data_IF_261928764242
#
_entry.id   IF_261928764242
#
_cell.length_a   1.000
_cell.length_b   1.000
_cell.length_c   1.000
_cell.angle_alpha   90.00
_cell.angle_beta   90.00
_cell.angle_gamma   90.00
#
_symmetry.space_group_name_H-M   'P 1'
#
loop_
_entity.id
_entity.type
_entity.pdbx_description
1 polymer ?
#
# COMPACT_ATOMS: atom_id res chain seq x y z
N UNK A 1 13.26 -37.01 -6.27
CA UNK A 1 12.06 -35.62 -5.16
C UNK A 1 11.61 -35.04 -6.19
N UNK A 2 10.33 -35.43 -7.17
CA UNK A 2 9.86 -34.33 -7.94
C UNK A 2 8.08 -34.27 -7.71
N UNK A 3 7.19 -35.61 -6.74
CA UNK A 3 5.83 -35.33 -7.29
C UNK A 3 5.38 -34.78 -5.52
N UNK A 4 5.73 -35.52 -4.30
CA UNK A 4 5.48 -35.15 -3.00
C UNK A 4 5.71 -33.36 -2.99
N UNK A 5 6.84 -32.68 -3.07
CA UNK A 5 7.00 -31.42 -3.21
C UNK A 5 6.38 -30.37 -3.96
N UNK A 6 5.95 -30.63 -4.88
CA UNK A 6 5.11 -29.96 -6.05
C UNK A 6 3.72 -29.80 -5.21
N UNK A 7 2.64 -30.56 -4.91
CA UNK A 7 1.71 -31.79 -3.97
C UNK A 7 1.38 -30.42 -2.99
N UNK A 8 2.54 -30.17 -2.32
CA UNK A 8 2.86 -29.96 -1.19
C UNK A 8 2.78 -28.13 -1.64
N UNK A 9 3.02 -27.47 -2.36
CA UNK A 9 3.47 -26.16 -2.94
C UNK A 9 1.92 -25.74 -3.50
N UNK A 10 1.40 -26.58 -3.90
CA UNK A 10 -0.08 -26.66 -4.62
C UNK A 10 -1.08 -26.62 -3.75
N UNK A 11 -0.77 -27.22 -2.43
CA UNK A 11 -1.59 -27.81 -1.56
C UNK A 11 -1.17 -25.90 -0.48
N UNK A 12 -0.35 -25.53 -0.10
CA UNK A 12 0.11 -24.44 0.61
C UNK A 12 -0.57 -23.48 0.04
N UNK A 13 -0.08 -23.32 -1.48
CA UNK A 13 -0.81 -22.06 -2.19
C UNK A 13 -2.77 -22.10 -1.62
N UNK A 14 -3.38 -23.31 -2.52
CA UNK A 14 -4.93 -22.95 -2.29
C UNK A 14 -4.77 -22.81 -0.81
N UNK A 15 -4.57 -23.25 0.48
CA UNK A 15 -5.20 -22.90 1.63
C UNK A 15 -4.83 -21.58 2.58
N UNK A 16 -3.45 -21.03 1.71
CA UNK A 16 -3.41 -19.32 1.87
C UNK A 16 -4.34 -18.85 1.26
N UNK A 17 -4.86 -19.08 0.19
CA UNK A 17 -5.86 -18.26 -0.57
C UNK A 17 -6.96 -18.31 0.03
N UNK A 18 -7.55 -19.69 0.73
CA UNK A 18 -8.89 -20.02 1.30
C UNK A 18 -8.55 -19.31 2.71
N UNK A 19 -8.06 -19.27 3.45
CA UNK A 19 -7.56 -18.09 4.92
C UNK A 19 -7.54 -16.76 4.58
N UNK A 20 -6.98 -16.43 3.71
CA UNK A 20 -6.98 -14.89 3.44
C UNK A 20 -7.71 -14.17 3.13
N UNK A 21 -8.88 -14.99 2.57
CA UNK A 21 -10.65 -14.27 2.26
C UNK A 21 -10.91 -13.44 3.29
N UNK A 22 -10.51 -11.86 3.20
CA UNK A 22 -11.27 -10.65 4.01
C UNK A 22 -10.50 -10.43 5.32
N UNK A 23 -9.26 -10.78 5.56
CA UNK A 23 -8.44 -10.45 6.45
C UNK A 23 -6.17 -9.92 5.51
N UNK A 24 -6.10 -9.08 6.18
CA UNK A 24 -5.00 -8.09 6.11
C UNK A 24 -3.97 -9.44 6.17
N UNK A 25 -3.17 -10.02 4.68
CA UNK A 25 -2.16 -10.16 4.48
C UNK A 25 -0.80 -9.75 4.32
N UNK A 26 0.28 -9.78 5.17
CA UNK A 26 1.59 -9.28 4.99
C UNK A 26 2.49 -9.64 3.93
N UNK A 27 2.94 -8.78 2.70
CA UNK A 27 3.60 -9.41 1.81
C UNK A 27 5.13 -9.07 2.57
N UNK A 28 5.52 -8.16 3.14
CA UNK A 28 6.64 -7.64 3.27
C UNK A 28 6.57 -6.76 4.33
N UNK A 29 8.10 -6.95 5.38
CA UNK A 29 8.25 -6.20 6.30
C UNK A 29 9.22 -5.46 6.74
N UNK A 30 10.02 -4.90 7.42
CA UNK A 30 11.57 -4.39 7.81
C UNK A 30 11.60 -4.79 9.10
N UNK A 31 10.33 -5.46 10.10
CA UNK A 31 10.37 -6.36 10.73
C UNK A 31 11.74 -7.63 10.68
N UNK A 32 11.53 -8.12 9.23
CA UNK A 32 12.82 -9.21 9.21
C UNK A 32 13.50 -8.28 8.73
N UNK A 33 14.73 -8.21 9.14
CA UNK A 33 16.22 -7.78 9.01
C UNK A 33 16.76 -8.03 8.10
N UNK A 34 16.20 -8.74 7.02
CA UNK A 34 16.86 -8.51 5.40
C UNK A 34 15.91 -7.67 4.40
N UNK A 35 15.00 -7.43 4.72
CA UNK A 35 14.22 -6.13 3.91
C UNK A 35 14.41 -4.36 4.22
N UNK A 36 14.90 -4.35 3.20
CA UNK A 36 14.68 -2.33 3.22
C UNK A 36 13.68 -1.87 3.35
N UNK A 37 13.73 -0.27 3.60
CA UNK A 37 12.39 0.16 3.19
C UNK A 37 11.98 0.22 1.30
N UNK A 38 13.28 0.76 0.94
CA UNK A 38 13.67 0.82 -0.52
C UNK A 38 12.60 -0.98 -1.36
N UNK A 39 12.92 -1.81 -0.69
CA UNK A 39 12.43 -3.62 -0.70
C UNK A 39 10.76 -3.19 -0.46
N UNK A 40 10.07 -2.80 0.38
CA UNK A 40 8.85 -2.51 1.10
C UNK A 40 8.17 -1.90 -0.39
N UNK A 41 8.53 -0.85 -0.46
CA UNK A 41 7.97 0.29 -1.44
C UNK A 41 7.91 -0.65 -3.09
N UNK A 42 8.77 -1.34 -3.44
CA UNK A 42 8.80 -2.36 -4.20
C UNK A 42 8.16 -3.10 -4.24
N UNK A 43 8.17 -3.76 -3.34
CA UNK A 43 6.94 -4.94 -2.80
C UNK A 43 5.44 -4.16 -2.82
N UNK A 44 5.11 -3.28 -3.00
CA UNK A 44 3.78 -1.98 -2.81
C UNK A 44 3.75 -1.93 -4.28
N UNK A 45 4.15 -1.33 -5.15
CA UNK A 45 4.46 -1.34 -6.28
C UNK A 45 3.82 -2.60 -7.17
N UNK A 46 4.72 -3.63 -6.68
CA UNK A 46 4.37 -4.98 -7.56
C UNK A 46 3.02 -5.18 -6.95
N UNK A 47 2.68 -5.17 -5.95
CA UNK A 47 0.96 -5.54 -5.62
C UNK A 47 0.21 -4.58 -6.64
N UNK A 48 0.33 -3.03 -6.36
CA UNK A 48 -0.65 -1.95 -7.28
C UNK A 48 -0.62 -2.91 -8.96
N UNK A 49 0.02 -3.19 -9.04
CA UNK A 49 -0.02 -3.40 -10.72
C UNK A 49 -0.38 -5.07 -10.77
N UNK A 50 -0.50 -5.79 -9.69
CA UNK A 50 -1.17 -7.24 -10.06
C UNK A 50 -2.87 -6.61 -10.15
N UNK A 51 -3.45 -5.73 -9.86
CA UNK A 51 -4.83 -5.28 -9.56
C UNK A 51 -5.52 -5.38 -11.43
N UNK A 52 -6.23 -5.66 -11.55
CA UNK A 52 -6.93 -5.87 -12.83
C UNK A 52 -8.46 -5.05 -12.46
N UNK A 53 -8.51 -4.06 -11.93
CA UNK A 53 -9.62 -3.72 -11.26
C UNK A 53 -9.93 -2.04 -12.10
N UNK A 54 -11.21 -2.28 -12.41
CA UNK A 54 -10.47 -0.68 -12.99
C UNK A 54 -11.04 0.16 -12.30
N UNK A 55 -11.62 0.30 -11.30
CA UNK A 55 -11.81 1.88 -9.98
C UNK A 55 -10.91 1.54 -9.42
N UNK A 56 -10.74 2.48 -8.77
CA UNK A 56 -9.77 2.88 -7.20
C UNK A 56 -9.87 3.89 -6.57
N UNK A 57 -9.71 3.56 -5.32
CA UNK A 57 -9.21 5.07 -4.74
C UNK A 57 -8.25 5.07 -4.00
N UNK A 58 -7.45 6.23 -3.85
CA UNK A 58 -6.50 6.17 -2.85
C UNK A 58 -6.76 7.01 -1.23
N UNK A 59 -6.10 6.68 -0.47
CA UNK A 59 -6.27 7.65 0.82
C UNK A 59 -4.90 7.25 1.53
N UNK A 60 -5.00 8.05 2.68
CA UNK A 60 -3.73 8.14 3.53
C UNK A 60 -4.06 8.31 5.04
N UNK A 61 -3.42 7.77 5.83
CA UNK A 61 -3.91 7.81 7.69
C UNK A 61 -2.69 7.86 8.31
N UNK A 62 -2.71 8.29 9.63
CA UNK A 62 -1.26 9.00 10.58
C UNK A 62 -1.96 8.28 12.11
N UNK A 63 -1.01 7.43 12.69
CA UNK A 63 -0.94 7.18 13.52
C UNK A 63 -0.38 7.73 14.79
N UNK A 64 -0.53 7.77 16.77
CA UNK A 64 0.43 7.98 17.06
C UNK A 64 0.60 6.73 17.85
N UNK A 65 2.25 5.81 17.30
CA UNK A 65 3.02 4.96 17.27
C UNK A 65 3.78 4.55 15.69
N UNK A 66 4.86 3.93 16.51
CA UNK A 66 5.83 3.60 15.39
C UNK A 66 5.84 1.94 15.08
N UNK A 67 5.32 1.61 13.60
CA UNK A 67 5.73 0.57 12.86
C UNK A 67 6.54 0.29 12.31
N UNK A 68 7.01 -0.99 11.98
CA UNK A 68 7.83 -1.14 11.01
C UNK A 68 7.34 -0.85 9.31
N UNK A 69 8.11 -0.81 8.33
CA UNK A 69 7.52 -0.76 7.27
C UNK A 69 7.16 -1.75 7.07
N UNK A 70 5.92 -1.83 6.00
CA UNK A 70 5.21 -3.00 6.03
C UNK A 70 4.05 -2.84 4.46
N UNK A 71 4.50 -3.73 3.74
CA UNK A 71 3.13 -3.73 2.40
C UNK A 71 2.23 -5.03 2.92
N UNK A 72 0.80 -4.82 2.93
CA UNK A 72 -0.14 -5.91 3.15
C UNK A 72 -1.42 -5.81 2.10
N UNK A 73 -1.82 -6.77 1.76
CA UNK A 73 -2.50 -7.13 0.82
C UNK A 73 -3.86 -7.65 1.60
N UNK A 74 -4.98 -7.29 1.12
CA UNK A 74 -6.81 -8.07 1.22
C UNK A 74 -7.29 -7.91 0.56
N UNK A 75 -7.55 -9.17 0.19
CA UNK A 75 -8.31 -9.58 -0.94
C UNK A 75 -9.75 -9.83 -0.53
N UNK A 76 -11.12 -9.58 -1.49
CA UNK A 76 -12.49 -9.38 -1.28
C UNK A 76 -12.75 -9.76 -2.69
N UNK A 77 -14.11 -10.38 -2.14
CA UNK A 77 -14.70 -10.78 -3.66
C UNK A 77 -14.98 -10.02 -4.86
N UNK A 78 -15.33 -8.46 -4.53
CA UNK A 78 -15.26 -7.35 -6.11
C UNK A 78 -14.12 -6.70 -5.69
N UNK A 79 -13.24 -6.52 -4.81
CA UNK A 79 -12.36 -5.47 -4.55
C UNK A 79 -10.49 -6.35 -3.78
N UNK A 80 -9.88 -4.95 -4.47
CA UNK A 80 -8.50 -5.73 -3.83
C UNK A 80 -8.38 -4.53 -2.96
N UNK A 81 -7.56 -4.46 -1.53
CA UNK A 81 -6.63 -3.64 -1.04
C UNK A 81 -5.06 -3.33 -1.05
N UNK A 82 -4.49 -2.54 -1.33
CA UNK A 82 -3.06 -2.99 -1.11
C UNK A 82 -2.79 -1.33 0.20
N UNK A 83 -2.00 -2.07 1.00
CA UNK A 83 -1.15 -0.95 1.90
C UNK A 83 0.04 -0.99 2.19
N UNK A 84 0.41 0.44 1.86
CA UNK A 84 1.91 0.57 2.59
C UNK A 84 1.90 1.64 4.09
N UNK A 85 2.56 0.65 4.82
CA UNK A 85 2.94 1.68 6.30
C UNK A 85 4.04 2.09 6.02
N UNK A 86 4.65 3.40 6.71
CA UNK A 86 5.26 4.30 6.30
C UNK A 86 5.62 4.66 7.88
N UNK A 87 6.04 3.95 8.88
CA UNK A 87 6.06 3.95 10.11
C UNK A 87 4.84 4.36 11.41
N UNK A 88 4.63 5.45 11.24
CA UNK A 88 3.67 6.40 11.83
C UNK A 88 2.54 6.97 11.07
N UNK A 89 2.82 6.51 9.39
CA UNK A 89 1.68 6.61 8.77
C UNK A 89 1.25 5.83 7.74
N UNK A 90 0.45 5.63 6.92
CA UNK A 90 -0.03 4.37 5.70
C UNK A 90 -1.19 5.14 5.01
N UNK A 91 -0.80 4.10 3.75
CA UNK A 91 -1.40 4.73 2.44
C UNK A 91 -2.19 3.24 1.55
N UNK A 92 -3.38 3.70 1.60
CA UNK A 92 -4.12 2.44 1.31
C UNK A 92 -5.06 2.45 -0.70
N UNK A 93 -4.26 1.82 -1.39
CA UNK A 93 -5.26 1.63 -2.81
C UNK A 93 -5.98 0.63 -2.52
N UNK A 94 -7.41 0.74 -2.31
CA UNK A 94 -8.54 0.47 -2.54
C UNK A 94 -9.34 0.36 -4.03
N UNK A 95 -8.91 -1.09 -4.57
CA UNK A 95 -9.50 -1.32 -5.80
C UNK A 95 -10.98 -1.90 -5.88
N UNK A 96 -11.18 -1.45 -7.50
CA UNK A 96 -13.36 -1.99 -7.32
C UNK A 96 -13.31 -2.56 -8.50
N UNK A 97 -14.36 -3.39 -8.40
CA UNK A 97 -14.67 -4.04 -9.74
C UNK A 97 -16.37 -3.22 -10.58
N UNK A 98 -16.38 -1.78 -9.81
CA UNK A 98 -17.70 -1.18 -10.32
C UNK A 98 -17.19 0.31 -9.70
N UNK A 99 -17.84 1.27 -10.47
CA UNK A 99 -17.83 2.31 -9.96
C UNK A 99 -18.83 2.77 -8.88
N UNK A 100 -18.92 3.84 -7.85
CA UNK A 100 -19.69 4.00 -6.93
C UNK A 100 -19.17 4.02 -5.62
N UNK A 101 -18.26 3.59 -5.32
CA UNK A 101 -17.30 3.10 -3.56
C UNK A 101 -16.45 4.73 -3.27
N UNK A 102 -16.50 4.38 -2.09
CA UNK A 102 -16.04 5.96 -1.15
C UNK A 102 -15.75 5.54 -0.06
N UNK A 103 -14.91 6.43 0.05
CA UNK A 103 -14.35 6.58 1.54
C UNK A 103 -14.51 7.73 2.49
N UNK A 104 -14.85 7.84 3.98
CA UNK A 104 -14.13 9.61 4.57
C UNK A 104 -12.90 9.44 4.79
N UNK A 105 -12.21 10.16 4.99
CA UNK A 105 -11.28 10.53 5.81
C UNK A 105 -11.29 11.18 7.15
N UNK A 106 -10.40 10.93 7.49
CA UNK A 106 -10.74 11.78 9.26
C UNK A 106 -11.02 13.04 9.46
N UNK A 107 -11.34 13.91 8.49
CA UNK A 107 -11.54 15.38 8.37
C UNK A 107 -13.80 15.31 7.74
N UNK A 108 -13.42 13.75 7.74
CA UNK A 108 -15.32 13.56 7.28
C UNK A 108 -15.12 13.88 5.72
N UNK A 109 -14.37 13.94 4.74
CA UNK A 109 -14.10 14.34 3.44
C UNK A 109 -14.59 13.18 3.19
N UNK A 110 -15.35 13.07 1.76
CA UNK A 110 -15.82 12.26 0.76
C UNK A 110 -14.63 11.95 -0.46
N UNK A 111 -14.22 10.94 -0.49
CA UNK A 111 -13.07 10.23 -1.72
C UNK A 111 -13.98 9.04 -2.37
N UNK A 112 -14.41 9.76 -3.52
CA UNK A 112 -15.03 8.67 -4.88
C UNK A 112 -13.87 8.12 -5.12
N UNK A 113 -14.05 6.39 -5.48
CA UNK A 113 -13.23 6.11 -6.44
C UNK A 113 -13.68 6.41 -7.82
N UNK A 114 -12.23 6.03 -8.70
CA UNK A 114 -12.41 6.92 -10.23
C UNK A 114 -11.64 6.08 -10.94
N UNK A 115 -12.09 6.42 -12.34
CA UNK A 115 -11.45 5.19 -13.35
C UNK A 115 -9.71 5.55 -12.66
N UNK A 116 -8.78 4.25 -13.06
CA UNK A 116 -7.65 3.97 -13.12
C UNK A 116 -6.50 4.56 -14.01
N UNK A 117 -7.82 4.98 -15.09
CA UNK A 117 -7.16 5.59 -16.55
C UNK A 117 -7.23 6.81 -16.81
N UNK A 118 -8.21 7.43 -15.60
CA UNK A 118 -8.17 8.72 -15.11
C UNK A 118 -7.45 9.57 -14.91
N UNK A 119 -7.40 10.98 -15.36
CA UNK A 119 -6.27 12.09 -14.64
C UNK A 119 -7.11 12.32 -12.86
N UNK A 120 -8.05 12.36 -12.80
CA UNK A 120 -8.42 12.01 -11.00
C UNK A 120 -7.90 11.11 -10.66
N UNK A 121 -7.81 9.70 -11.44
CA UNK A 121 -6.58 8.79 -10.27
C UNK A 121 -5.53 9.13 -9.97
N UNK A 122 -4.60 9.61 -11.31
CA UNK A 122 -3.21 10.06 -11.08
C UNK A 122 -2.95 11.42 -10.30
N UNK A 123 -4.34 12.37 -9.97
CA UNK A 123 -3.56 13.49 -9.45
C UNK A 123 -4.13 12.64 -8.35
N UNK A 124 -5.13 11.92 -7.58
CA UNK A 124 -5.34 11.18 -6.22
C UNK A 124 -4.31 10.63 -5.55
N UNK A 125 -3.55 9.79 -6.51
CA UNK A 125 -2.46 8.64 -6.30
C UNK A 125 -1.35 9.51 -6.10
N UNK A 126 -0.96 10.70 -6.78
CA UNK A 126 -0.02 11.28 -6.61
C UNK A 126 -0.03 12.16 -4.98
N UNK A 127 -1.17 13.57 -5.28
CA UNK A 127 -1.21 13.83 -4.22
C UNK A 127 -1.44 13.18 -2.93
N UNK A 128 -2.03 12.15 -2.78
CA UNK A 128 -2.10 11.45 -1.53
C UNK A 128 -0.83 10.83 -1.12
N UNK A 129 0.22 10.08 -1.91
CA UNK A 129 1.25 9.96 -1.58
C UNK A 129 2.15 11.03 -1.44
N UNK A 130 2.07 12.27 -1.39
CA UNK A 130 3.12 13.42 -1.13
C UNK A 130 2.30 13.76 0.32
N UNK A 131 1.43 13.63 0.21
CA UNK A 131 0.95 14.35 1.85
C UNK A 131 1.11 13.44 2.69
N UNK A 132 0.70 12.12 2.37
CA UNK A 132 1.38 11.12 3.56
C UNK A 132 2.62 10.88 4.09
N UNK A 133 3.61 11.24 2.80
CA UNK A 133 4.94 11.35 3.40
C UNK A 133 5.49 12.56 4.40
N UNK A 134 4.71 13.63 3.79
CA UNK A 134 4.87 15.18 4.53
C UNK A 134 4.57 15.20 5.75
N UNK A 135 2.79 14.34 5.91
CA UNK A 135 2.29 14.44 7.30
C UNK A 135 3.31 13.23 8.35
N UNK A 136 4.02 12.05 8.04
CA UNK A 136 4.56 11.46 8.57
C UNK A 136 5.51 12.32 9.33
N UNK A 137 6.66 12.69 8.25
CA UNK A 137 7.77 13.34 8.50
C UNK A 137 7.48 14.89 9.72
N UNK A 138 6.49 14.96 9.65
CA UNK A 138 5.62 16.13 10.38
C UNK A 138 5.50 15.39 12.11
N UNK A 139 4.93 14.78 12.04
CA UNK A 139 4.64 13.30 12.95
C UNK A 139 5.52 12.65 13.47
N UNK A 140 6.60 12.37 12.88
CA UNK A 140 7.95 11.64 13.65
C UNK A 140 8.88 13.00 14.43
N UNK A 141 8.77 14.13 13.71
CA UNK A 141 9.16 15.10 14.43
C UNK A 141 9.02 15.80 15.81
N UNK A 142 7.29 15.77 15.54
CA UNK A 142 6.56 15.89 16.69
C UNK A 142 6.94 15.31 18.14
N UNK A 143 8.10 13.85 17.73
CA UNK A 143 8.19 12.93 19.00
C UNK A 143 9.30 12.91 18.97
N UNK A 144 10.45 14.02 18.39
CA UNK A 144 11.79 13.68 18.36
C UNK A 144 12.42 12.58 17.85
N UNK A 145 11.51 12.34 16.41
CA UNK A 145 12.14 11.49 15.73
C UNK A 145 12.36 11.82 14.09
N UNK A 146 13.66 10.92 13.41
CA UNK A 146 13.69 11.49 12.30
C UNK A 146 13.85 9.86 11.13
N UNK A 147 13.58 10.03 10.06
CA UNK A 147 13.84 8.30 9.03
C UNK A 147 15.55 8.32 9.21
N UNK A 148 15.60 6.92 8.92
CA UNK A 148 17.09 6.21 8.85
C UNK A 148 17.40 6.56 7.89
N UNK A 149 18.68 6.62 7.32
CA UNK A 149 19.16 6.23 5.73
C UNK A 149 18.68 5.62 4.85
N UNK A 150 18.56 4.43 5.16
CA UNK A 150 17.88 3.56 4.41
C UNK A 150 16.09 3.70 3.97
N UNK A 151 15.23 3.95 5.39
CA UNK A 151 14.09 5.25 4.86
C UNK A 151 14.36 6.46 4.09
N UNK A 152 14.79 6.83 4.39
CA UNK A 152 15.15 8.19 2.93
C UNK A 152 14.96 7.15 1.88
N UNK A 153 16.30 6.26 1.80
CA UNK A 153 16.15 5.59 0.08
C UNK A 153 14.87 4.98 -0.23
N UNK A 154 13.97 4.38 0.86
CA UNK A 154 12.33 3.96 0.66
C UNK A 154 11.75 5.26 0.19
N UNK A 155 11.72 6.47 1.39
CA UNK A 155 10.93 7.40 0.56
C UNK A 155 11.08 7.91 -0.79
N UNK A 156 12.81 8.34 -1.22
CA UNK A 156 13.20 8.43 -2.51
C UNK A 156 12.40 7.70 -3.82
N UNK A 157 12.42 6.20 -3.14
CA UNK A 157 11.62 5.31 -4.30
C UNK A 157 10.01 5.51 -4.16
N UNK A 158 9.35 5.72 -3.27
CA UNK A 158 8.01 6.51 -3.21
C UNK A 158 7.80 7.24 -4.08
N UNK A 159 8.70 8.30 -3.45
CA UNK A 159 8.61 9.91 -4.52
C UNK A 159 8.78 9.46 -5.87
N UNK A 160 9.75 8.34 -6.20
CA UNK A 160 9.69 8.20 -8.09
C UNK A 160 8.57 8.15 -8.47
N UNK A 161 7.84 6.90 -7.43
CA UNK A 161 6.71 6.00 -7.85
C UNK A 161 5.64 7.11 -8.03
N UNK A 162 5.08 8.21 -7.72
CA UNK A 162 4.18 9.29 -7.08
C UNK A 162 4.77 10.14 -8.38
N UNK A 163 5.42 10.43 -8.68
CA UNK A 163 6.15 11.35 -9.96
C UNK A 163 5.53 10.41 -11.15
N UNK A 164 5.47 9.11 -11.17
CA UNK A 164 4.90 8.46 -12.45
C UNK A 164 3.50 8.73 -12.61
N UNK A 165 2.69 9.07 -11.80
CA UNK A 165 1.34 9.73 -11.21
C UNK A 165 1.54 11.44 -11.96
N UNK A 166 2.73 11.55 -11.74
CA UNK A 166 2.68 13.37 -12.26
C UNK A 166 2.30 14.09 -13.51
N UNK A 167 0.85 13.89 -13.81
CA UNK A 167 0.87 14.43 -15.04
C UNK A 167 0.75 15.85 -15.19
N UNK A 168 2.24 16.38 -16.34
CA UNK A 168 2.49 17.97 -16.42
C UNK A 168 1.48 18.50 -17.68
#
# INVERSE_FOLDING_TARGET
MKKKSFIAIILFCIFSHIYADNEWVEIASTENKNLTEADIVRFFVTELVKSTYPYALVNYDTFDGNCYWTCRVKYEKNSKKVQLVIRNAYIDFDFFSNSGWYWYDDDGRRIDSVNINSYAFSNMAYSTICNCIIESKLLLKKHGQAYSGTALEGIEELEEYADCFKQN
#
